data_IF_337070986268
#
_entry.id   IF_337070986268
#
_cell.length_a   1.000
_cell.length_b   1.000
_cell.length_c   1.000
_cell.angle_alpha   90.00
_cell.angle_beta   90.00
_cell.angle_gamma   90.00
#
_symmetry.space_group_name_H-M   'P 1'
#
loop_
_entity.id
_entity.type
_entity.pdbx_description
1 polymer ?
#
# COMPACT_ATOMS: atom_id res chain seq x y z
N UNK A 1 -53.95 18.55 -15.06
CA UNK A 1 -53.08 17.41 -15.36
C UNK A 1 -54.31 15.90 -14.73
N UNK A 2 -54.98 14.87 -15.78
CA UNK A 2 -55.82 14.43 -15.51
C UNK A 2 -54.67 12.89 -15.10
N UNK A 3 -55.50 12.56 -13.56
CA UNK A 3 -55.14 11.43 -12.99
C UNK A 3 -54.80 10.50 -13.78
N UNK A 4 -55.24 10.11 -14.95
CA UNK A 4 -54.94 8.80 -16.32
C UNK A 4 -53.16 9.21 -16.29
N UNK A 5 -52.63 10.43 -16.53
CA UNK A 5 -51.23 10.81 -17.09
C UNK A 5 -50.89 10.38 -16.27
N UNK A 6 -50.80 10.73 -15.16
CA UNK A 6 -49.75 10.37 -14.06
C UNK A 6 -50.14 8.99 -13.80
N UNK A 7 -50.77 8.27 -13.63
CA UNK A 7 -50.30 6.74 -14.13
C UNK A 7 -49.69 6.32 -15.10
N UNK A 8 -50.01 6.70 -16.37
CA UNK A 8 -49.47 6.35 -17.04
C UNK A 8 -47.91 6.85 -17.25
N UNK A 9 -47.55 8.11 -16.42
CA UNK A 9 -45.84 8.30 -16.32
C UNK A 9 -45.90 7.38 -15.64
N UNK A 10 -46.22 7.13 -14.10
CA UNK A 10 -45.81 6.18 -12.99
C UNK A 10 -45.45 4.59 -13.43
N UNK A 11 -46.36 4.22 -14.09
CA UNK A 11 -46.18 2.84 -15.04
C UNK A 11 -45.02 2.65 -16.15
N UNK A 12 -44.71 3.92 -16.78
CA UNK A 12 -43.21 3.86 -17.74
C UNK A 12 -42.17 4.34 -16.58
N UNK A 13 -42.58 4.90 -15.39
CA UNK A 13 -41.41 5.05 -14.85
C UNK A 13 -40.94 3.84 -14.07
N UNK A 14 -41.68 3.00 -13.61
CA UNK A 14 -41.57 1.87 -13.24
C UNK A 14 -40.82 0.47 -13.85
N UNK A 15 -40.94 0.68 -15.65
CA UNK A 15 -40.58 0.56 -16.86
C UNK A 15 -39.64 0.41 -16.87
N UNK A 16 -39.14 1.54 -16.71
CA UNK A 16 -37.86 2.26 -16.84
C UNK A 16 -36.64 2.04 -15.75
N UNK A 17 -37.31 1.66 -14.64
CA UNK A 17 -36.32 1.22 -13.27
C UNK A 17 -36.23 -0.52 -13.04
N UNK A 18 -36.80 -1.09 -14.08
CA UNK A 18 -35.85 -1.91 -14.24
C UNK A 18 -34.44 -1.94 -14.33
N UNK A 19 -33.95 -2.39 -12.85
CA UNK A 19 -32.49 -2.33 -12.83
C UNK A 19 -31.94 -3.46 -13.50
N UNK A 20 -30.87 -2.43 -14.32
CA UNK A 20 -30.61 -3.71 -15.59
C UNK A 20 -29.41 -4.26 -14.51
N UNK A 21 -30.01 -5.62 -14.00
CA UNK A 21 -29.30 -6.40 -13.43
C UNK A 21 -28.08 -6.58 -14.87
N UNK A 22 -27.01 -6.19 -14.10
CA UNK A 22 -25.71 -6.98 -14.82
C UNK A 22 -26.11 -8.28 -14.91
N UNK A 23 -26.22 -9.04 -16.33
CA UNK A 23 -26.46 -10.33 -16.39
C UNK A 23 -25.24 -10.44 -16.65
N UNK A 24 -24.60 -11.23 -15.61
CA UNK A 24 -23.05 -11.33 -15.95
C UNK A 24 -23.52 -13.03 -16.16
N UNK A 25 -22.94 -13.19 -17.14
CA UNK A 25 -23.02 -14.62 -17.73
C UNK A 25 -23.11 -15.73 -17.29
N UNK A 26 -23.87 -16.55 -17.22
CA UNK A 26 -23.61 -17.36 -16.11
C UNK A 26 -22.57 -18.87 -16.35
N UNK A 27 -22.05 -18.61 -17.26
CA UNK A 27 -20.08 -19.34 -17.39
C UNK A 27 -19.49 -18.59 -17.05
N UNK A 28 -19.45 -17.23 -16.94
CA UNK A 28 -18.56 -16.22 -17.09
C UNK A 28 -18.37 -16.33 -14.64
N UNK A 29 -19.33 -16.80 -14.18
CA UNK A 29 -19.60 -16.49 -12.71
C UNK A 29 -18.84 -18.39 -12.22
N UNK A 30 -19.16 -19.11 -13.33
CA UNK A 30 -18.39 -20.54 -13.15
C UNK A 30 -16.80 -20.86 -12.88
N UNK A 31 -16.74 -19.80 -14.35
CA UNK A 31 -14.99 -19.99 -14.07
C UNK A 31 -14.32 -19.58 -12.74
N UNK A 32 -14.90 -18.03 -12.71
CA UNK A 32 -14.54 -17.57 -11.66
C UNK A 32 -14.72 -18.15 -9.77
N UNK A 33 -15.36 -18.39 -9.76
CA UNK A 33 -16.01 -19.30 -8.24
C UNK A 33 -14.93 -20.28 -8.10
N UNK A 34 -14.80 -21.24 -9.33
CA UNK A 34 -13.64 -22.63 -9.63
C UNK A 34 -12.02 -21.71 -9.08
N UNK A 35 -11.94 -21.04 -9.84
CA UNK A 35 -10.41 -20.35 -9.27
C UNK A 35 -10.50 -19.44 -8.70
N UNK A 36 -11.27 -18.88 -7.39
CA UNK A 36 -11.59 -18.39 -6.07
C UNK A 36 -11.34 -19.56 -5.61
N UNK A 37 -11.87 -20.87 -5.67
CA UNK A 37 -11.77 -21.97 -4.84
C UNK A 37 -10.57 -22.34 -4.66
N UNK A 38 -9.96 -22.40 -5.85
CA UNK A 38 -8.33 -22.68 -6.45
C UNK A 38 -7.40 -22.02 -5.47
N UNK A 39 -7.34 -20.26 -5.44
CA UNK A 39 -6.87 -19.38 -4.74
C UNK A 39 -6.83 -19.75 -3.43
N UNK A 40 -8.16 -20.12 -2.65
CA UNK A 40 -8.22 -20.19 -1.03
C UNK A 40 -7.61 -21.26 -1.03
N UNK A 41 -7.81 -22.74 -1.80
CA UNK A 41 -6.58 -24.09 -1.25
C UNK A 41 -5.27 -24.15 -1.42
N UNK A 42 -4.87 -22.62 -2.16
CA UNK A 42 -3.77 -22.73 -2.63
C UNK A 42 -2.82 -23.56 -3.46
N UNK A 43 -4.26 -24.16 -4.38
CA UNK A 43 -3.78 -25.51 -5.38
C UNK A 43 -3.08 -24.73 -6.60
N UNK A 44 -1.90 -24.54 -6.84
CA UNK A 44 -0.77 -24.24 -8.21
C UNK A 44 -1.32 -25.11 -9.45
N UNK A 45 -1.82 -25.86 -9.46
CA UNK A 45 -2.02 -26.95 -10.50
C UNK A 45 -2.91 -26.37 -10.72
N UNK A 46 -4.63 -26.57 -9.84
CA UNK A 46 -5.73 -26.26 -9.86
C UNK A 46 -5.81 -24.63 -10.61
N UNK A 47 -4.64 -23.65 -10.59
CA UNK A 47 -5.04 -22.66 -10.44
C UNK A 47 -4.42 -22.55 -12.32
N UNK A 48 -3.44 -22.90 -12.17
CA UNK A 48 -3.17 -22.88 -13.52
C UNK A 48 -3.69 -23.49 -14.70
N UNK A 49 -4.77 -24.70 -14.10
CA UNK A 49 -5.71 -25.23 -15.29
C UNK A 49 -6.50 -24.06 -15.58
N UNK A 50 -7.16 -22.62 -14.70
CA UNK A 50 -8.13 -22.01 -15.34
C UNK A 50 -7.88 -21.14 -16.13
N UNK A 51 -6.42 -21.23 -16.48
CA UNK A 51 -5.80 -19.72 -17.02
C UNK A 51 -5.38 -20.79 -18.34
N UNK A 52 -5.51 -19.02 -19.07
CA UNK A 52 -5.29 -19.52 -21.15
C UNK A 52 -3.61 -19.71 -20.72
N UNK A 53 -3.48 -20.58 -22.07
CA UNK A 53 -1.60 -21.01 -22.00
C UNK A 53 -1.26 -19.55 -22.30
N UNK A 54 0.15 -19.35 -21.77
CA UNK A 54 0.88 -18.25 -21.79
C UNK A 54 0.66 -16.95 -20.96
N UNK A 55 -0.37 -17.47 -20.01
CA UNK A 55 -0.67 -15.58 -19.16
C UNK A 55 0.09 -16.20 -18.04
N UNK A 56 1.06 -15.35 -17.22
CA UNK A 56 1.57 -14.75 -16.34
C UNK A 56 0.77 -14.74 -15.08
N UNK A 57 0.53 -16.10 -13.96
CA UNK A 57 0.08 -15.65 -12.91
C UNK A 57 0.76 -14.70 -11.66
N UNK A 58 -0.05 -13.82 -11.18
CA UNK A 58 1.04 -13.27 -10.02
C UNK A 58 1.38 -14.11 -9.28
N UNK A 59 2.87 -13.66 -7.97
CA UNK A 59 3.13 -14.25 -7.19
C UNK A 59 2.49 -14.48 -6.19
N UNK A 60 1.30 -15.69 -5.41
CA UNK A 60 0.72 -15.19 -4.19
C UNK A 60 1.54 -15.59 -2.81
N UNK A 61 1.13 -15.60 -1.75
CA UNK A 61 2.65 -15.53 -0.77
C UNK A 61 1.72 -16.91 -0.18
N UNK A 62 3.15 -17.47 0.33
CA UNK A 62 2.37 -19.31 0.74
C UNK A 62 2.36 -19.03 2.12
N UNK A 63 3.18 -18.27 2.75
CA UNK A 63 3.19 -18.45 4.49
C UNK A 63 2.10 -17.53 4.81
N UNK A 64 0.86 -16.96 4.36
CA UNK A 64 -0.13 -16.09 5.05
C UNK A 64 -1.29 -16.74 3.69
N UNK A 65 -2.13 -17.51 4.71
CA UNK A 65 -3.32 -18.14 3.96
C UNK A 65 -4.23 -17.01 3.76
N UNK A 66 -4.50 -17.04 2.99
CA UNK A 66 -6.15 -16.28 2.10
C UNK A 66 -7.39 -17.01 2.99
N UNK A 67 -7.87 -15.73 3.63
CA UNK A 67 -9.34 -15.77 4.82
C UNK A 67 -10.38 -15.63 3.80
N UNK A 68 -10.66 -14.70 2.97
CA UNK A 68 -12.01 -14.54 2.12
C UNK A 68 -11.64 -14.83 0.86
N UNK A 69 -12.10 -14.08 -0.15
CA UNK A 69 -12.14 -13.44 -1.48
C UNK A 69 -13.78 -13.49 -2.01
N UNK A 70 -13.86 -11.84 -1.61
CA UNK A 70 -14.86 -10.93 -2.53
C UNK A 70 -14.57 -10.64 -3.85
N UNK A 71 -15.79 -11.11 -4.68
CA UNK A 71 -16.03 -10.91 -5.85
C UNK A 71 -16.83 -10.05 -6.02
N UNK A 72 -16.27 -9.04 -6.81
CA UNK A 72 -16.98 -7.97 -7.30
C UNK A 72 -16.79 -7.50 -9.05
N UNK A 73 -18.31 -7.07 -9.26
CA UNK A 73 -18.12 -6.95 -10.91
C UNK A 73 -17.65 -5.59 -11.80
N UNK A 74 -17.13 -5.70 -12.13
CA UNK A 74 -16.44 -4.66 -13.51
C UNK A 74 -17.30 -3.98 -13.83
N UNK A 75 -17.07 -2.77 -14.74
CA UNK A 75 -18.03 -2.26 -16.14
C UNK A 75 -17.38 -2.48 -17.37
N UNK A 76 -16.35 -3.31 -17.48
CA UNK A 76 -15.43 -3.85 -18.52
C UNK A 76 -16.40 -4.83 -18.67
N UNK A 77 -16.35 -5.09 -19.79
CA UNK A 77 -17.15 -6.27 -20.61
C UNK A 77 -16.26 -7.34 -20.16
N UNK A 78 -16.39 -8.91 -19.72
CA UNK A 78 -15.96 -9.94 -19.56
C UNK A 78 -14.48 -10.02 -18.67
N UNK A 79 -15.25 -8.85 -17.35
CA UNK A 79 -13.98 -8.68 -16.48
C UNK A 79 -14.57 -8.80 -15.24
N UNK A 80 -14.00 -9.19 -13.82
CA UNK A 80 -14.55 -9.35 -12.96
C UNK A 80 -13.37 -8.85 -12.15
N UNK A 81 -14.03 -8.04 -11.02
CA UNK A 81 -12.36 -8.29 -9.51
C UNK A 81 -12.49 -9.27 -8.33
N UNK A 82 -11.23 -9.66 -7.81
CA UNK A 82 -11.51 -10.55 -6.68
C UNK A 82 -10.54 -9.55 -5.87
N UNK A 83 -11.06 -9.46 -4.27
CA UNK A 83 -10.70 -8.57 -3.89
C UNK A 83 -10.14 -9.64 -2.39
N UNK A 84 -8.23 -10.24 -2.37
CA UNK A 84 -8.10 -11.60 -1.22
C UNK A 84 -8.24 -10.41 -0.36
N UNK A 85 -8.40 -11.18 1.52
CA UNK A 85 -8.33 -10.52 2.38
C UNK A 85 -7.14 -11.94 3.22
N UNK A 86 -6.22 -11.30 4.09
CA UNK A 86 -5.81 -12.13 4.67
C UNK A 86 -6.49 -11.49 6.08
N UNK A 87 -6.34 -13.07 6.82
CA UNK A 87 -6.30 -12.43 8.37
C UNK A 87 -5.28 -11.98 8.95
N UNK A 88 -5.01 -11.14 9.94
CA UNK A 88 -3.46 -10.70 10.77
C UNK A 88 -3.52 -11.21 12.29
N UNK A 89 -5.57 -10.73 12.54
CA UNK A 89 -5.59 -11.43 14.23
C UNK A 89 -7.05 -11.91 13.92
N UNK A 90 -8.01 -12.12 14.94
CA UNK A 90 -8.74 -13.02 15.04
C UNK A 90 -9.97 -11.24 14.79
N UNK A 91 -10.02 -10.76 14.74
CA UNK A 91 -10.74 -9.57 14.85
C UNK A 91 -10.29 -8.63 12.93
N UNK A 92 -9.21 -8.54 12.86
CA UNK A 92 -8.58 -7.91 11.33
C UNK A 92 -7.80 -8.65 10.46
N UNK A 93 -9.00 -8.29 9.24
CA UNK A 93 -8.95 -8.71 7.94
C UNK A 93 -7.67 -7.60 7.42
N UNK A 94 -6.70 -7.87 6.37
CA UNK A 94 -6.11 -7.03 5.72
C UNK A 94 -6.46 -7.26 4.00
N UNK A 95 -5.99 -6.31 3.11
CA UNK A 95 -6.54 -6.59 2.06
C UNK A 95 -5.36 -7.15 1.39
N UNK A 96 -5.08 -8.45 1.34
CA UNK A 96 -3.73 -9.02 0.82
C UNK A 96 -3.40 -8.96 -0.89
N UNK A 97 -4.38 -8.90 -1.49
CA UNK A 97 -4.18 -8.55 -2.94
C UNK A 97 -5.47 -7.96 -3.66
N UNK A 98 -5.33 -7.46 -5.01
CA UNK A 98 -6.77 -7.06 -5.62
C UNK A 98 -6.14 -7.60 -7.08
N UNK A 99 -7.20 -8.66 -7.78
CA UNK A 99 -6.89 -8.83 -9.42
C UNK A 99 -8.32 -7.72 -9.93
N UNK A 100 -7.48 -7.85 -11.42
CA UNK A 100 -8.69 -7.92 -12.37
C UNK A 100 -8.66 -8.61 -13.12
N UNK A 101 -9.64 -9.28 -13.62
CA UNK A 101 -9.19 -10.55 -14.20
C UNK A 101 -10.82 -10.59 -15.50
N UNK A 102 -9.83 -10.69 -16.51
CA UNK A 102 -10.45 -11.17 -17.86
C UNK A 102 -11.00 -12.70 -18.33
N UNK A 103 -12.31 -12.82 -18.63
CA UNK A 103 -12.64 -14.34 -18.74
C UNK A 103 -12.84 -14.62 -20.25
N UNK A 104 -12.52 -15.48 -21.44
CA UNK A 104 -12.80 -15.74 -22.67
C UNK A 104 -13.17 -16.88 -22.67
N UNK A 105 -13.63 -17.25 -23.11
CA UNK A 105 -14.12 -18.65 -23.82
C UNK A 105 -14.04 -20.02 -22.79
N UNK A 106 -14.64 -19.51 -21.68
CA UNK A 106 -14.18 -19.89 -20.05
C UNK A 106 -13.19 -20.66 -19.30
N UNK A 107 -11.95 -19.67 -20.08
CA UNK A 107 -10.48 -19.59 -19.49
C UNK A 107 -10.69 -18.09 -18.71
N UNK A 108 -9.55 -17.92 -18.11
CA UNK A 108 -9.03 -16.25 -17.57
C UNK A 108 -7.65 -16.20 -19.10
N UNK A 109 -8.40 -15.20 -19.56
CA UNK A 109 -7.63 -14.97 -20.79
C UNK A 109 -6.69 -13.43 -20.35
N UNK A 110 -6.39 -13.10 -19.36
CA UNK A 110 -6.18 -11.72 -17.96
C UNK A 110 -5.88 -12.07 -17.07
N UNK A 111 -4.75 -11.83 -16.42
CA UNK A 111 -4.85 -11.30 -15.18
C UNK A 111 -4.07 -10.28 -14.68
N UNK A 112 -4.51 -8.98 -14.32
CA UNK A 112 -3.41 -7.93 -13.74
C UNK A 112 -3.82 -7.74 -12.42
N UNK A 113 -2.81 -7.88 -11.06
CA UNK A 113 -2.78 -7.92 -10.29
C UNK A 113 -2.78 -5.98 -9.81
N UNK A 114 -3.83 -5.36 -9.19
CA UNK A 114 -3.77 -3.99 -9.28
C UNK A 114 -3.15 -3.44 -7.45
N UNK A 115 -3.42 -4.90 -6.96
CA UNK A 115 -2.76 -4.09 -5.33
C UNK A 115 -2.03 -5.35 -5.09
N UNK A 116 -0.93 -5.43 -4.13
CA UNK A 116 -0.25 -6.54 -4.30
C UNK A 116 0.12 -5.78 -2.14
N UNK A 117 -0.94 -6.40 -1.50
CA UNK A 117 -0.46 -5.88 -0.21
C UNK A 117 0.50 -6.65 1.02
N UNK A 118 1.82 -7.14 -0.09
CA UNK A 118 2.67 -7.94 0.67
C UNK A 118 3.61 -6.98 0.00
N UNK A 119 3.59 -5.93 -0.65
CA UNK A 119 4.67 -5.16 -1.36
C UNK A 119 4.52 -3.92 0.09
N UNK A 120 5.60 -4.13 0.09
CA UNK A 120 6.12 -2.69 1.20
C UNK A 120 5.72 -1.72 0.84
N UNK A 121 6.12 -1.22 -0.73
CA UNK A 121 6.13 0.18 -1.09
C UNK A 121 4.44 0.48 -1.58
N UNK A 122 3.59 -0.72 -1.65
CA UNK A 122 2.16 -0.64 -1.89
C UNK A 122 1.17 -0.43 -0.37
N UNK A 123 2.15 -0.32 0.72
CA UNK A 123 1.27 -0.60 1.79
C UNK A 123 1.54 0.85 2.22
N UNK A 124 3.46 1.84 1.95
CA UNK A 124 3.32 2.72 2.13
C UNK A 124 2.56 3.44 1.66
N UNK A 125 2.65 3.44 0.03
CA UNK A 125 1.58 4.35 -0.71
C UNK A 125 0.16 4.59 -0.42
N UNK A 126 -0.29 3.45 0.22
CA UNK A 126 -1.57 3.69 1.16
C UNK A 126 -1.54 4.22 2.09
N UNK A 127 -0.70 4.22 2.66
CA UNK A 127 -0.67 5.12 4.25
C UNK A 127 -0.52 6.51 4.60
N UNK A 128 0.64 6.62 3.24
CA UNK A 128 0.91 7.92 3.17
C UNK A 128 0.30 9.06 2.21
N UNK A 129 -0.78 8.01 1.51
CA UNK A 129 -2.03 8.92 1.03
C UNK A 129 -3.37 9.11 1.77
N UNK A 130 -3.36 8.36 2.96
CA UNK A 130 -4.33 8.45 4.05
C UNK A 130 -4.29 9.94 5.11
N UNK A 131 -2.36 9.84 4.89
CA UNK A 131 -1.99 10.99 5.92
C UNK A 131 -2.29 12.35 5.23
N UNK A 132 -1.59 12.41 3.63
CA UNK A 132 -1.66 13.49 2.95
C UNK A 132 -3.22 13.92 3.13
N UNK A 133 -4.12 12.94 2.88
CA UNK A 133 -5.82 13.11 2.99
C UNK A 133 -5.82 14.11 4.52
N UNK A 134 -5.80 13.71 5.32
CA UNK A 134 -5.74 14.27 6.50
C UNK A 134 -5.00 15.42 6.70
N UNK A 135 -4.10 15.69 6.31
CA UNK A 135 -3.33 17.27 6.51
C UNK A 135 -3.00 17.94 5.62
N UNK A 136 -4.09 17.40 4.42
CA UNK A 136 -4.53 17.96 2.92
C UNK A 136 -3.30 18.62 2.23
N UNK A 137 -2.05 18.04 2.83
CA UNK A 137 -1.21 18.52 2.16
C UNK A 137 0.15 17.27 1.27
N UNK A 138 0.93 16.98 0.71
CA UNK A 138 1.60 16.38 0.06
C UNK A 138 3.23 16.33 1.51
N UNK A 139 4.04 14.77 1.30
CA UNK A 139 4.47 14.84 2.22
C UNK A 139 5.68 14.25 0.89
N UNK A 140 6.84 14.56 1.70
CA UNK A 140 7.91 13.90 0.76
C UNK A 140 8.47 12.08 1.68
N UNK A 141 8.44 11.69 0.64
CA UNK A 141 8.96 9.82 0.61
C UNK A 141 10.02 9.59 -0.13
N UNK A 142 10.97 9.03 0.48
CA UNK A 142 12.17 8.75 0.19
C UNK A 142 11.73 7.60 -1.45
N UNK A 143 12.87 7.73 -2.20
CA UNK A 143 13.34 6.95 -3.17
C UNK A 143 14.84 6.10 -3.59
N UNK A 144 15.44 6.34 -2.45
CA UNK A 144 16.56 5.58 -1.80
C UNK A 144 16.29 4.97 -0.47
N UNK A 145 16.74 3.60 -0.72
CA UNK A 145 16.09 2.66 1.01
C UNK A 145 17.85 2.33 1.34
N UNK A 146 18.34 2.62 2.52
CA UNK A 146 19.74 1.61 3.27
C UNK A 146 19.98 0.66 2.68
N UNK A 147 19.25 0.01 2.73
CA UNK A 147 18.86 -1.47 2.61
C UNK A 147 17.63 -2.26 1.54
N UNK A 148 17.72 -3.59 0.96
CA UNK A 148 16.56 -3.89 0.68
C UNK A 148 15.24 -4.09 1.56
N UNK A 149 14.40 -3.30 1.20
CA UNK A 149 13.13 -3.88 1.86
C UNK A 149 12.40 -5.01 2.04
N UNK A 150 12.36 -5.26 2.92
CA UNK A 150 11.54 -6.83 3.22
C UNK A 150 9.90 -6.48 3.72
N UNK A 151 10.02 -5.72 4.94
CA UNK A 151 8.61 -5.41 5.85
C UNK A 151 8.04 -4.23 5.80
N UNK A 152 7.43 -3.77 6.06
CA UNK A 152 6.88 -2.42 6.34
C UNK A 152 5.74 -1.89 7.69
N UNK A 153 5.97 -1.66 8.12
CA UNK A 153 4.60 -0.91 9.48
C UNK A 153 4.71 0.66 8.97
N UNK A 154 3.46 0.88 8.98
CA UNK A 154 2.95 2.18 8.97
C UNK A 154 1.66 2.76 10.22
N UNK A 155 1.92 3.40 10.75
CA UNK A 155 1.41 4.49 11.63
C UNK A 155 1.02 5.86 11.55
N UNK A 156 -0.45 6.05 11.96
CA UNK A 156 -1.01 7.37 11.91
C UNK A 156 -1.23 7.65 13.41
N UNK A 157 -0.27 8.60 14.27
CA UNK A 157 -0.91 9.04 15.96
C UNK A 157 -1.22 9.94 15.71
N UNK A 158 -2.44 10.83 16.55
CA UNK A 158 -2.63 12.00 16.60
C UNK A 158 -2.22 12.75 15.38
N UNK A 159 -0.81 13.81 15.28
CA UNK A 159 -1.04 14.02 13.83
C UNK A 159 0.54 14.04 13.44
N UNK A 160 0.74 12.64 13.39
CA UNK A 160 2.27 12.49 13.23
C UNK A 160 2.13 10.61 12.44
N UNK A 161 2.45 11.21 11.34
CA UNK A 161 2.79 9.82 10.51
C UNK A 161 4.06 9.21 10.66
N UNK A 162 4.54 7.71 11.12
CA UNK A 162 5.24 7.18 11.30
C UNK A 162 5.68 5.45 10.22
N UNK A 163 6.67 5.55 9.32
CA UNK A 163 6.76 4.35 8.15
C UNK A 163 7.80 3.90 8.71
N UNK A 164 7.80 2.81 8.96
CA UNK A 164 9.03 1.76 9.39
C UNK A 164 9.03 0.91 8.24
N UNK A 165 10.49 0.52 7.80
CA UNK A 165 10.83 -0.60 6.50
C UNK A 165 12.02 -1.36 7.60
N UNK A 166 11.85 -2.98 7.18
CA UNK A 166 12.81 -3.81 7.88
C UNK A 166 13.34 -4.65 6.65
N UNK A 167 14.65 -5.61 7.49
CA UNK A 167 15.05 -5.99 6.70
C UNK A 167 15.23 -7.13 8.23
N UNK A 168 15.33 -8.65 7.90
CA UNK A 168 15.66 -9.33 8.54
C UNK A 168 17.20 -9.73 8.48
N UNK A 169 17.41 -10.01 7.58
CA UNK A 169 18.91 -10.72 7.36
C UNK A 169 19.94 -9.57 7.88
N UNK A 170 19.37 -8.32 8.01
CA UNK A 170 20.64 -7.24 8.60
C UNK A 170 20.05 -6.99 10.01
N UNK A 171 19.40 -7.63 10.44
CA UNK A 171 18.17 -7.10 11.72
C UNK A 171 17.90 -5.34 11.46
N UNK A 172 18.20 -4.79 9.89
CA UNK A 172 17.77 -3.49 9.85
C UNK A 172 16.85 -2.83 9.78
N UNK A 173 16.46 -1.53 10.85
CA UNK A 173 15.13 -1.12 10.42
C UNK A 173 15.54 0.46 10.60
N UNK A 174 14.75 0.62 9.42
CA UNK A 174 14.75 1.87 9.00
C UNK A 174 13.26 3.02 9.12
N UNK A 175 13.40 3.91 9.68
CA UNK A 175 12.61 4.95 10.16
C UNK A 175 12.40 6.45 10.05
N UNK A 176 10.92 6.81 9.10
CA UNK A 176 10.81 7.79 8.46
C UNK A 176 9.21 8.08 10.28
N UNK A 177 9.56 9.28 10.62
CA UNK A 177 8.65 10.57 11.41
C UNK A 177 8.53 11.63 10.47
N UNK A 178 7.00 12.14 10.11
CA UNK A 178 6.73 12.96 9.57
C UNK A 178 5.88 13.62 10.79
N UNK A 179 5.92 14.98 11.05
CA UNK A 179 4.94 15.67 12.05
C UNK A 179 4.79 16.99 11.55
N UNK A 180 3.77 17.63 11.81
CA UNK A 180 3.93 19.15 11.82
C UNK A 180 5.45 20.06 12.57
N UNK A 181 5.54 21.07 12.04
CA UNK A 181 6.86 21.87 12.58
C UNK A 181 6.25 22.34 14.26
N UNK A 182 6.67 21.74 15.10
CA UNK A 182 6.74 22.75 16.51
C UNK A 182 7.35 23.54 17.19
N UNK A 183 8.63 22.82 16.69
CA UNK A 183 9.89 23.80 16.90
C UNK A 183 11.11 23.48 16.29
N UNK A 184 12.41 24.99 15.88
CA UNK A 184 12.83 25.49 15.46
C UNK A 184 13.90 24.48 15.43
N UNK A 185 14.63 23.89 14.28
CA UNK A 185 15.68 23.07 14.13
C UNK A 185 16.67 23.40 15.31
N UNK A 186 17.47 24.40 15.24
CA UNK A 186 18.00 24.67 16.54
C UNK A 186 17.71 24.09 17.86
N UNK A 187 16.39 23.93 18.27
CA UNK A 187 15.82 23.62 19.32
C UNK A 187 16.14 22.18 19.52
N UNK A 188 16.56 21.28 18.61
CA UNK A 188 17.03 19.51 18.51
C UNK A 188 18.88 19.96 18.98
N UNK A 189 19.44 20.68 19.25
CA UNK A 189 20.75 20.75 19.12
C UNK A 189 20.91 20.17 20.64
N UNK A 190 21.96 19.05 20.88
CA UNK A 190 22.66 18.57 21.66
C UNK A 190 23.76 18.43 21.78
N UNK A 191 24.87 17.98 22.80
CA UNK A 191 26.04 17.92 22.91
C UNK A 191 26.77 16.63 21.28
N UNK A 192 27.25 17.74 20.45
CA UNK A 192 27.94 16.61 19.97
C UNK A 192 27.14 16.90 18.45
N UNK A 193 25.93 17.12 18.42
CA UNK A 193 25.14 17.48 17.18
C UNK A 193 25.98 18.57 15.59
N UNK A 194 25.49 17.73 14.90
CA UNK A 194 26.40 18.80 13.42
C UNK A 194 25.12 18.68 12.81
N UNK A 195 25.52 20.04 12.08
CA UNK A 195 24.43 20.84 11.28
C UNK A 195 25.00 20.38 9.17
N UNK A 196 24.21 20.27 8.75
CA UNK A 196 24.94 19.67 7.34
C UNK A 196 23.39 20.73 6.50
N UNK A 197 23.84 20.82 5.23
CA UNK A 197 23.23 21.26 3.92
C UNK A 197 22.86 20.45 2.98
N UNK A 198 21.52 19.96 2.85
CA UNK A 198 20.83 19.52 1.41
C UNK A 198 20.55 20.03 0.63
N UNK A 199 20.32 19.61 -0.49
CA UNK A 199 19.90 20.43 -1.65
C UNK A 199 18.91 21.37 -1.25
N UNK A 200 18.78 22.41 -2.45
CA UNK A 200 18.36 23.91 -1.87
C UNK A 200 18.48 24.61 -0.31
N UNK A 201 20.04 24.28 -0.35
CA UNK A 201 19.82 25.25 1.19
C UNK A 201 19.63 24.40 2.27
N UNK A 202 18.29 23.67 2.21
CA UNK A 202 17.57 22.93 3.62
C UNK A 202 18.95 22.49 4.68
N UNK A 203 18.52 22.89 5.00
CA UNK A 203 19.56 23.14 7.00
C UNK A 203 18.99 21.48 7.37
N UNK A 204 19.96 20.71 7.83
CA UNK A 204 19.63 19.66 8.42
C UNK A 204 20.06 18.97 9.69
N UNK A 205 20.06 18.87 11.04
CA UNK A 205 20.48 18.26 12.10
C UNK A 205 20.83 16.76 11.84
N UNK A 206 22.22 16.24 12.12
CA UNK A 206 22.33 15.17 12.41
C UNK A 206 23.00 14.72 13.86
N UNK A 207 21.70 13.92 14.15
CA UNK A 207 22.44 13.40 16.21
C UNK A 207 23.13 12.39 15.84
N UNK A 208 24.28 12.56 16.79
CA UNK A 208 24.97 11.32 16.64
C UNK A 208 25.10 10.56 17.93
N UNK A 209 24.23 11.10 19.03
CA UNK A 209 24.25 10.51 20.13
C UNK A 209 22.77 9.83 20.58
N UNK A 210 22.47 9.50 19.28
CA UNK A 210 21.15 8.39 19.48
C UNK A 210 21.79 6.68 19.45
N UNK A 211 21.52 6.27 20.82
CA UNK A 211 22.30 4.82 20.68
C UNK A 211 21.96 3.84 19.72
N UNK A 212 21.24 3.87 19.70
CA UNK A 212 20.00 3.01 18.85
C UNK A 212 19.92 3.10 17.37
N UNK A 213 20.06 4.74 16.77
CA UNK A 213 20.32 4.26 15.49
C UNK A 213 20.71 5.70 15.16
N UNK A 214 21.11 6.15 13.86
CA UNK A 214 21.51 7.43 12.96
C UNK A 214 20.60 7.86 12.80
N UNK A 215 20.91 8.98 13.18
CA UNK A 215 19.36 10.00 12.95
C UNK A 215 19.74 11.23 12.25
N UNK A 216 18.84 11.76 11.47
CA UNK A 216 18.75 13.25 10.52
C UNK A 216 17.85 14.05 10.25
N UNK A 217 17.80 14.78 10.86
CA UNK A 217 16.15 15.86 11.47
C UNK A 217 16.26 17.04 10.43
N UNK A 218 15.49 17.33 9.50
CA UNK A 218 15.08 18.28 8.64
C UNK A 218 13.86 19.13 8.52
N UNK A 219 13.36 20.10 8.23
CA UNK A 219 12.49 20.69 8.06
C UNK A 219 12.07 21.13 6.67
N UNK A 220 10.70 20.92 6.27
CA UNK A 220 10.26 20.96 4.72
C UNK A 220 8.80 21.36 4.90
N UNK A 221 8.23 22.23 3.93
CA UNK A 221 7.11 22.67 3.38
C UNK A 221 6.06 22.68 4.96
N UNK A 222 6.22 22.81 6.40
CA UNK A 222 5.40 23.01 7.41
C UNK A 222 5.23 21.82 8.23
N UNK A 223 6.58 21.21 7.69
CA UNK A 223 6.70 19.57 8.21
C UNK A 223 8.02 19.00 8.71
N UNK A 224 8.07 18.25 9.82
CA UNK A 224 9.70 17.91 10.62
C UNK A 224 9.65 16.90 10.15
N UNK A 225 10.42 16.45 9.34
CA UNK A 225 11.32 14.76 8.91
C UNK A 225 12.33 14.45 9.80
N UNK A 226 12.06 13.48 10.95
CA UNK A 226 12.92 12.48 11.07
C UNK A 226 13.34 11.32 10.49
N UNK A 227 14.76 10.93 9.93
CA UNK A 227 14.79 9.52 9.14
C UNK A 227 16.37 9.19 10.45
N UNK A 228 15.97 8.08 10.36
CA UNK A 228 16.33 6.99 11.95
C UNK A 228 16.70 5.87 10.66
N UNK A 229 18.18 5.49 10.39
CA UNK A 229 19.13 4.09 10.46
C UNK A 229 19.20 3.06 11.82
N UNK A 230 18.06 2.24 12.33
CA UNK A 230 18.29 1.94 13.44
C UNK A 230 19.02 0.67 13.87
N UNK A 231 18.52 -0.10 14.93
CA UNK A 231 19.41 -1.15 15.22
C UNK A 231 20.54 -1.26 15.17
N UNK A 232 21.83 -0.17 15.13
CA UNK A 232 23.16 0.16 15.49
C UNK A 232 23.82 -1.33 15.82
N UNK A 233 23.72 -1.79 17.19
CA UNK A 233 24.61 -2.74 17.38
C UNK A 233 24.17 -3.89 16.60
N UNK A 234 23.22 -4.45 15.73
CA UNK A 234 23.13 -5.99 15.27
C UNK A 234 23.10 -5.19 13.32
N UNK A 235 22.81 -4.18 13.16
CA UNK A 235 23.33 -4.14 11.84
C UNK A 235 24.52 -3.94 11.46
N UNK A 236 24.34 -5.03 10.40
CA UNK A 236 26.03 -5.33 9.74
C UNK A 236 26.84 -4.07 8.88
N UNK A 237 25.90 -3.61 8.71
CA UNK A 237 25.95 -2.09 7.63
C UNK A 237 26.65 -0.59 8.52
N UNK A 238 27.54 -0.10 8.48
CA UNK A 238 27.88 1.29 9.28
C UNK A 238 27.85 1.83 8.68
N UNK A 239 26.66 2.59 9.22
CA UNK A 239 25.82 4.39 8.57
C UNK A 239 26.62 5.64 8.96
N UNK A 240 26.77 6.70 8.40
CA UNK A 240 27.07 7.79 8.35
C UNK A 240 26.33 8.99 8.24
N UNK A 241 26.32 10.44 8.43
CA UNK A 241 25.54 11.46 8.14
C UNK A 241 25.49 11.42 6.52
N UNK A 242 26.36 11.24 6.10
CA UNK A 242 25.76 11.32 4.34
C UNK A 242 25.02 10.27 3.83
N UNK A 243 25.24 9.32 4.49
CA UNK A 243 24.32 8.04 3.70
C UNK A 243 22.56 8.06 4.26
N UNK A 244 22.12 8.97 5.55
CA UNK A 244 21.04 9.85 5.64
C UNK A 244 20.66 10.90 4.59
N UNK A 245 21.94 12.04 4.58
CA UNK A 245 21.64 12.63 3.78
C UNK A 245 21.46 12.27 2.51
N UNK A 246 22.01 11.48 1.80
CA UNK A 246 21.55 11.09 0.26
C UNK A 246 20.17 10.12 0.09
N UNK A 247 19.95 9.85 1.31
CA UNK A 247 18.05 9.61 1.99
C UNK A 247 17.11 10.80 1.89
N UNK A 248 17.78 11.84 2.46
CA UNK A 248 17.22 13.08 2.43
C UNK A 248 16.48 13.66 1.36
N UNK A 249 18.00 13.58 0.52
CA UNK A 249 18.10 13.81 -0.63
C UNK A 249 17.35 13.29 -1.93
N UNK A 250 16.75 12.01 -1.58
CA UNK A 250 15.89 10.98 -2.22
C UNK A 250 14.84 11.65 -2.41
N UNK A 251 14.30 12.41 -1.16
CA UNK A 251 13.11 12.49 -0.83
C UNK A 251 12.12 13.32 -1.83
N UNK A 252 10.99 12.61 -2.42
CA UNK A 252 10.34 13.84 -3.34
C UNK A 252 8.45 14.05 -2.74
#
# INVERSE_FOLDING_TARGET
MTTKLIKIFCIFFLLYFQSASIIMAKSQTDIISKFKHALLKNDKKLIQSYVTEGIKLPTFPKDKPIHEIKVVPSPKEDTTILISYFKDTDDVSTIGFILEIVTKNKKISQINQIYDGTNPFMKEATIVKEYELKVKRHILTPTKFPFEIQQFHGYIYSNNLELRYYNDDINGIFKITVSPVQYKLNQYVHKGTQFYYLKNNRTALYNPHFDLAYELIFQKDGFQYKIAIGNKLYIKGKYNAQDLIQIAESMN
#
